data_IF_078899306740
#
_entry.id   IF_078899306740
#
_cell.length_a   1.000
_cell.length_b   1.000
_cell.length_c   1.000
_cell.angle_alpha   90.00
_cell.angle_beta   90.00
_cell.angle_gamma   90.00
#
_symmetry.space_group_name_H-M   'P 1'
#
loop_
_entity.id
_entity.type
_entity.pdbx_description
1 polymer ?
#
# COMPACT_ATOMS: atom_id res chain seq x y z
N UNK A 1 16.29 3.53 12.54
CA UNK A 1 15.73 2.16 12.48
C UNK A 1 17.15 1.12 12.08
N UNK A 2 17.51 0.43 12.46
CA UNK A 2 17.98 -0.49 11.84
C UNK A 2 17.78 -0.52 10.35
N UNK A 3 18.99 -1.04 9.75
CA UNK A 3 19.19 -0.62 8.31
C UNK A 3 18.56 -1.82 7.20
N UNK A 4 17.97 -1.36 6.12
CA UNK A 4 16.79 -2.41 5.68
C UNK A 4 18.21 -3.13 4.83
N UNK A 5 17.72 -5.06 4.90
CA UNK A 5 18.73 -5.66 4.66
C UNK A 5 18.42 -5.99 3.00
N UNK A 6 17.20 -5.14 2.29
CA UNK A 6 16.64 -5.51 1.22
C UNK A 6 16.61 -6.74 0.40
N UNK A 7 16.08 -7.58 1.81
CA UNK A 7 15.68 -9.08 1.69
C UNK A 7 14.62 -9.76 0.87
N UNK A 8 13.47 -8.85 -0.03
CA UNK A 8 12.86 -8.91 -0.67
C UNK A 8 11.64 -9.79 -0.16
N UNK A 9 11.66 -9.47 0.79
CA UNK A 9 10.28 -10.23 2.45
C UNK A 9 8.84 -9.41 2.14
N UNK A 10 9.07 -7.83 1.68
CA UNK A 10 8.08 -7.66 1.38
C UNK A 10 7.56 -7.41 0.29
N UNK A 11 8.07 -8.21 -0.64
CA UNK A 11 7.99 -8.44 -2.13
C UNK A 11 6.87 -9.67 -1.93
N UNK A 12 7.07 -11.10 -1.36
CA UNK A 12 6.28 -11.86 -1.38
C UNK A 12 5.02 -12.38 -0.88
N UNK A 13 4.33 -12.16 -0.14
CA UNK A 13 3.21 -11.66 0.24
C UNK A 13 2.49 -10.55 0.45
N UNK A 14 1.92 -9.99 -0.77
CA UNK A 14 1.19 -9.08 -0.96
C UNK A 14 0.14 -9.15 -1.13
N UNK A 15 -0.70 -10.52 -1.00
CA UNK A 15 -2.10 -10.59 -0.76
C UNK A 15 -1.84 -11.67 0.91
N UNK A 16 -3.31 -10.83 1.65
CA UNK A 16 -3.27 -12.10 2.39
C UNK A 16 -4.32 -12.82 2.48
N UNK A 17 -4.05 -13.79 2.11
CA UNK A 17 -5.11 -14.99 2.20
C UNK A 17 -6.11 -14.71 1.33
N UNK A 18 -6.03 -14.96 -0.52
CA UNK A 18 -6.88 -14.65 -0.76
C UNK A 18 -8.26 -13.18 -0.72
N UNK A 19 -6.85 -12.63 -0.29
CA UNK A 19 -7.13 -10.64 -0.05
C UNK A 19 -8.26 -10.66 -0.99
N UNK A 20 -9.07 -9.36 -0.72
CA UNK A 20 -10.22 -8.81 -2.08
C UNK A 20 -9.81 -7.79 -2.20
N UNK A 21 -8.10 -7.53 -1.93
CA UNK A 21 -7.02 -6.36 -1.95
C UNK A 21 -5.93 -7.14 -2.43
N UNK A 22 -5.14 -5.82 -2.88
CA UNK A 22 -3.92 -6.10 -3.87
C UNK A 22 -3.08 -5.57 -3.15
N UNK A 23 -1.78 -4.79 -3.43
CA UNK A 23 -0.83 -4.22 -3.18
C UNK A 23 -1.36 -2.62 -3.58
N UNK A 24 -1.91 -1.91 -3.02
CA UNK A 24 -2.11 -0.42 -3.47
C UNK A 24 -1.30 0.31 -4.05
N UNK A 25 -1.11 0.86 -5.41
CA UNK A 25 -0.46 1.80 -6.36
C UNK A 25 -1.42 3.07 -6.54
N UNK A 26 -0.65 4.08 -6.22
CA UNK A 26 -1.31 5.49 -7.48
C UNK A 26 -1.01 5.28 -8.60
N UNK A 27 -2.09 6.24 -9.11
CA UNK A 27 -2.45 6.33 -10.61
C UNK A 27 -0.94 6.08 -11.58
N UNK A 28 0.30 6.95 -11.18
CA UNK A 28 1.55 7.12 -11.61
C UNK A 28 2.03 6.02 -11.75
N UNK A 29 2.10 5.16 -10.30
CA UNK A 29 2.67 3.82 -10.26
C UNK A 29 2.65 2.41 -11.08
N UNK A 30 1.55 2.62 -11.42
CA UNK A 30 0.88 1.84 -12.47
C UNK A 30 1.78 1.10 -13.41
N UNK A 31 2.32 2.18 -13.96
CA UNK A 31 3.35 1.78 -14.80
C UNK A 31 4.56 0.71 -14.22
N UNK A 32 4.52 0.28 -13.27
CA UNK A 32 5.87 -0.21 -13.07
C UNK A 32 5.69 -1.96 -13.22
N UNK A 33 4.28 -2.28 -13.40
CA UNK A 33 3.67 -3.55 -13.32
C UNK A 33 3.04 -3.41 -14.91
N UNK A 34 3.00 -4.79 -14.99
CA UNK A 34 2.33 -5.53 -16.31
C UNK A 34 0.82 -4.91 -15.80
N UNK A 35 0.36 -4.27 -17.44
CA UNK A 35 -0.91 -4.01 -17.27
C UNK A 35 -2.25 -4.88 -17.17
N UNK A 36 -2.28 -6.23 -17.25
CA UNK A 36 -2.36 -7.61 -17.21
C UNK A 36 -2.66 -7.73 -15.62
N UNK A 37 -1.56 -7.36 -14.81
CA UNK A 37 -1.61 -7.32 -13.45
C UNK A 37 -2.35 -6.15 -12.44
N UNK A 38 -3.27 -5.68 -13.22
CA UNK A 38 -2.98 -4.27 -12.57
C UNK A 38 -5.05 -4.28 -12.45
N UNK A 39 -5.86 -3.90 -11.28
CA UNK A 39 -6.83 -3.66 -11.65
C UNK A 39 -7.43 -2.10 -10.35
N UNK A 40 -8.41 -1.30 -11.00
CA UNK A 40 -8.78 -0.28 -9.91
C UNK A 40 -8.76 -0.93 -8.54
N UNK A 41 -8.70 -0.19 -7.39
CA UNK A 41 -8.76 -0.23 -5.84
C UNK A 41 -9.87 0.56 -5.67
N UNK A 42 -9.62 1.42 -5.08
CA UNK A 42 -10.50 2.97 -4.83
C UNK A 42 -11.37 3.34 -5.65
N UNK A 43 -12.15 4.15 -5.31
CA UNK A 43 -12.71 4.97 -5.98
C UNK A 43 -13.92 5.84 -5.52
N UNK A 44 -14.42 6.87 -6.29
CA UNK A 44 -15.71 7.49 -5.51
C UNK A 44 -16.56 7.99 -6.40
N UNK A 45 -17.76 7.53 -5.97
CA UNK A 45 -19.24 7.94 -7.07
C UNK A 45 -20.41 8.10 -6.19
N UNK A 46 -21.78 8.03 -6.83
CA UNK A 46 -23.15 8.39 -6.42
C UNK A 46 -23.54 6.88 -6.63
N UNK A 47 -23.86 6.61 -7.89
CA UNK A 47 -24.56 5.47 -8.16
C UNK A 47 -23.70 3.95 -8.76
N UNK A 48 -22.58 4.20 -9.20
CA UNK A 48 -21.13 3.37 -9.60
C UNK A 48 -19.67 4.29 -9.32
N UNK A 49 -19.17 3.94 -9.79
CA UNK A 49 -17.27 4.60 -9.42
C UNK A 49 -17.23 5.25 -10.26
N UNK A 50 -17.24 6.45 -10.62
CA UNK A 50 -16.41 7.80 -11.75
C UNK A 50 -15.22 7.90 -11.69
N UNK A 51 -15.08 8.05 -10.40
CA UNK A 51 -13.40 8.14 -9.90
C UNK A 51 -12.71 7.49 -9.18
N UNK A 52 -11.60 6.67 -9.94
CA UNK A 52 -10.79 5.88 -8.93
C UNK A 52 -9.16 6.59 -8.99
N UNK A 53 -9.11 6.28 -8.09
CA UNK A 53 -7.99 7.04 -7.07
C UNK A 53 -7.13 6.17 -6.65
N UNK A 54 -7.26 4.89 -6.63
CA UNK A 54 -5.68 4.14 -6.69
C UNK A 54 -5.98 2.88 -7.20
N UNK A 55 -5.08 2.29 -7.79
CA UNK A 55 -5.36 1.16 -8.54
C UNK A 55 -4.31 0.10 -7.38
N UNK A 56 -4.31 -1.45 -7.75
CA UNK A 56 -3.99 -2.68 -7.30
C UNK A 56 -3.41 -3.92 -8.43
N UNK A 57 -1.75 -4.31 -8.06
CA UNK A 57 -1.50 -5.39 -8.35
C UNK A 57 -2.18 -6.65 -7.58
N UNK A 58 -1.99 -7.36 -8.76
CA UNK A 58 -3.40 -9.02 -7.96
C UNK A 58 -2.23 -9.85 -7.81
N UNK A 59 -1.04 -9.64 -7.83
CA UNK A 59 -0.22 -11.05 -8.10
C UNK A 59 0.12 -10.92 -6.37
N UNK A 60 0.02 -12.10 -5.80
CA UNK A 60 0.81 -12.33 -4.04
C UNK A 60 2.11 -12.25 -4.07
N UNK A 61 3.01 -12.60 -5.25
CA UNK A 61 4.45 -12.32 -5.44
C UNK A 61 4.85 -11.20 -6.46
N UNK A 62 5.50 -10.29 -5.99
CA UNK A 62 5.75 -8.80 -6.96
C UNK A 62 6.61 -9.89 -7.94
N UNK A 63 6.71 -8.77 -9.26
CA UNK A 63 7.01 -9.18 -10.49
C UNK A 63 8.66 -8.73 -10.68
N UNK A 64 8.73 -7.98 -9.60
CA UNK A 64 9.90 -7.18 -9.34
C UNK A 64 10.93 -7.93 -8.09
N UNK A 65 10.45 -8.90 -7.88
CA UNK A 65 11.43 -9.70 -6.62
C UNK A 65 12.36 -10.90 -7.74
N UNK A 66 13.58 -10.43 -7.47
CA UNK A 66 14.49 -11.31 -8.07
C UNK A 66 15.76 -11.92 -7.54
N UNK A 67 15.55 -13.12 -7.30
CA UNK A 67 17.17 -13.28 -6.17
C UNK A 67 16.93 -12.49 -4.96
N UNK A 68 15.82 -13.00 -4.29
CA UNK A 68 15.27 -12.14 -3.26
C UNK A 68 15.35 -10.96 -2.70
N UNK A 69 15.75 -10.31 -3.91
CA UNK A 69 15.48 -8.65 -4.42
C UNK A 69 14.73 -7.94 -4.74
N UNK A 70 14.33 -6.55 -4.85
CA UNK A 70 13.63 -6.20 -5.64
C UNK A 70 14.43 -5.37 -6.76
N UNK A 71 14.20 -5.74 -7.69
CA UNK A 71 15.38 -4.62 -8.81
C UNK A 71 14.94 -3.14 -9.07
N UNK A 72 13.76 -2.87 -8.76
CA UNK A 72 13.55 -1.36 -8.80
C UNK A 72 13.44 -0.69 -7.24
N UNK A 73 14.14 -1.17 -6.46
CA UNK A 73 13.95 -0.96 -5.28
C UNK A 73 14.23 0.92 -4.83
N UNK A 74 14.79 1.26 -5.52
CA UNK A 74 14.72 3.15 -5.69
C UNK A 74 13.82 3.50 -6.10
N UNK A 75 13.12 3.27 -6.82
CA UNK A 75 11.89 3.43 -7.70
C UNK A 75 10.67 3.01 -7.54
N UNK A 76 10.60 1.71 -6.35
CA UNK A 76 9.64 1.83 -5.75
C UNK A 76 8.70 2.13 -5.29
N UNK A 77 7.04 1.49 -5.38
CA UNK A 77 5.80 2.33 -5.78
C UNK A 77 6.02 3.02 -4.22
N UNK A 78 5.20 4.05 -3.62
CA UNK A 78 5.11 4.81 -2.37
C UNK A 78 4.72 3.49 -1.42
N UNK A 79 3.74 2.80 -1.65
CA UNK A 79 3.14 1.88 -1.32
C UNK A 79 4.49 0.53 -0.27
N UNK A 80 5.35 0.35 -0.79
CA UNK A 80 6.73 -0.47 -0.95
C UNK A 80 7.82 0.67 -0.23
N UNK A 81 7.50 1.64 -0.38
CA UNK A 81 8.72 3.15 0.38
C UNK A 81 8.17 2.52 1.88
N UNK A 82 6.92 2.63 1.88
CA UNK A 82 6.33 3.17 3.69
C UNK A 82 6.73 1.73 4.12
N UNK A 83 7.35 0.45 3.28
CA UNK A 83 7.06 -0.51 4.44
C UNK A 83 8.03 -0.31 5.07
N UNK A 84 8.66 -0.83 6.60
CA UNK A 84 7.43 -1.76 7.13
C UNK A 84 6.45 -0.30 8.14
N UNK A 85 6.80 0.41 7.97
CA UNK A 85 5.38 1.49 8.38
C UNK A 85 4.10 1.25 7.91
N UNK A 86 2.92 1.39 8.63
CA UNK A 86 1.73 1.23 7.99
C UNK A 86 0.52 2.49 8.62
N UNK A 87 -0.27 3.18 7.86
CA UNK A 87 -0.99 3.99 8.60
C UNK A 87 -2.01 3.73 9.27
N UNK A 88 -2.29 3.20 10.58
CA UNK A 88 -3.56 3.13 11.18
C UNK A 88 -4.84 3.71 11.34
N UNK A 89 -5.78 3.72 12.18
CA UNK A 89 -6.57 4.21 12.91
C UNK A 89 -6.26 5.00 14.34
N UNK A 90 -4.92 4.56 14.97
CA UNK A 90 -4.48 5.26 15.83
C UNK A 90 -3.37 5.53 15.50
N UNK A 91 -2.78 5.94 14.29
CA UNK A 91 -1.40 6.12 13.99
C UNK A 91 -0.82 5.41 13.22
N UNK A 92 0.83 5.83 13.14
CA UNK A 92 1.36 4.34 12.41
C UNK A 92 1.69 3.04 13.68
N UNK A 93 1.36 1.82 12.23
CA UNK A 93 2.23 0.62 13.11
C UNK A 93 2.99 0.15 11.88
N UNK A 94 3.48 -0.80 12.48
CA UNK A 94 4.95 -1.85 11.81
C UNK A 94 4.31 -2.79 11.23
N UNK A 95 4.45 -3.21 10.36
CA UNK A 95 4.56 -4.60 9.74
C UNK A 95 5.80 -5.96 10.30
N UNK A 96 4.72 -6.84 11.19
CA UNK A 96 5.74 -7.69 12.14
C UNK A 96 6.38 -8.70 11.68
N UNK A 97 6.36 -8.69 10.39
CA UNK A 97 7.74 -9.23 9.66
C UNK A 97 9.31 -9.13 9.12
N UNK A 98 9.06 -7.44 9.47
CA UNK A 98 10.35 -6.84 9.15
C UNK A 98 11.87 -7.27 10.67
N UNK A 99 12.61 -8.03 10.31
CA UNK A 99 13.92 -8.50 11.11
C UNK A 99 14.25 -6.61 11.65
N UNK A 100 14.33 -6.24 11.13
CA UNK A 100 15.29 -4.63 10.73
C UNK A 100 14.24 -4.05 12.30
N UNK A 101 12.84 -4.05 12.15
CA UNK A 101 12.11 -3.37 12.80
C UNK A 101 11.59 -4.33 14.13
N UNK A 102 11.85 -5.07 13.96
CA UNK A 102 11.63 -6.53 15.47
C UNK A 102 12.86 -6.09 16.08
N UNK A 103 14.05 -6.29 15.49
CA UNK A 103 15.25 -5.50 16.38
C UNK A 103 15.29 -3.97 17.17
N UNK A 104 14.79 -2.84 15.98
CA UNK A 104 14.65 -1.65 16.47
C UNK A 104 13.60 -1.65 17.63
N UNK A 105 12.10 -2.07 17.53
CA UNK A 105 11.47 -2.03 18.70
C UNK A 105 11.80 -2.55 19.72
N UNK A 106 12.96 -3.98 20.07
CA UNK A 106 13.62 -4.32 20.82
C UNK A 106 14.40 -3.45 21.60
N UNK A 107 15.16 -2.46 20.92
CA UNK A 107 15.96 -1.63 21.35
C UNK A 107 15.92 -0.20 21.66
N UNK A 108 15.09 0.16 21.13
CA UNK A 108 14.70 1.82 21.16
C UNK A 108 13.25 2.13 21.88
N UNK A 109 13.05 3.04 22.50
CA UNK A 109 11.63 3.83 23.04
C UNK A 109 10.73 4.41 21.96
N UNK A 110 11.96 5.39 21.16
CA UNK A 110 10.92 6.16 20.53
C UNK A 110 11.36 6.11 19.14
N UNK A 111 10.65 6.60 18.22
CA UNK A 111 10.81 6.54 16.65
C UNK A 111 11.08 7.68 16.13
N UNK A 112 11.81 7.31 15.21
CA UNK A 112 12.71 8.97 14.91
C UNK A 112 11.53 9.00 13.84
N UNK A 113 11.20 10.55 13.20
CA UNK A 113 10.67 10.67 12.48
C UNK A 113 10.99 11.01 11.05
N UNK A 114 12.42 10.93 11.02
CA UNK A 114 13.32 11.37 9.66
C UNK A 114 13.60 10.26 8.74
N UNK A 115 13.39 9.03 9.23
CA UNK A 115 13.32 8.03 8.36
C UNK A 115 12.25 7.81 7.35
N UNK A 116 13.19 7.74 5.92
CA UNK A 116 12.68 7.79 4.75
C UNK A 116 11.39 7.21 5.00
N UNK A 117 11.54 6.03 5.67
CA UNK A 117 10.05 4.87 5.50
C UNK A 117 8.72 5.56 6.01
N UNK A 118 9.27 6.43 7.33
CA UNK A 118 8.00 6.63 7.87
C UNK A 118 7.71 8.52 7.08
N UNK A 119 8.51 8.96 6.41
CA UNK A 119 8.01 10.34 5.38
C UNK A 119 6.98 9.08 4.07
N UNK A 120 7.43 8.59 3.79
CA UNK A 120 6.95 7.81 2.67
C UNK A 120 5.09 7.21 3.42
N UNK A 121 5.54 6.79 4.57
CA UNK A 121 3.95 6.53 5.34
C UNK A 121 3.09 7.99 5.35
N UNK A 122 3.71 8.85 6.15
CA UNK A 122 3.11 10.49 6.01
C UNK A 122 2.84 10.96 4.46
N UNK A 123 3.47 10.45 3.40
CA UNK A 123 3.24 10.91 2.00
C UNK A 123 1.82 10.21 1.52
N UNK A 124 2.03 8.61 1.77
CA UNK A 124 0.79 8.01 1.81
C UNK A 124 -0.70 8.13 2.56
N UNK A 125 -0.64 8.94 3.71
CA UNK A 125 -1.71 9.77 4.20
C UNK A 125 -2.17 10.78 3.87
N UNK A 126 -1.32 11.38 3.73
CA UNK A 126 -1.61 12.68 2.75
C UNK A 126 -2.40 12.67 1.68
N UNK A 127 -2.17 11.73 1.09
CA UNK A 127 -2.92 11.34 -0.28
C UNK A 127 -3.95 10.73 -0.41
N UNK A 128 -4.21 9.90 1.01
CA UNK A 128 -5.55 9.14 1.72
C UNK A 128 -6.20 10.12 2.10
N UNK A 129 -5.56 11.31 2.81
CA UNK A 129 -6.78 12.62 3.37
C UNK A 129 -7.35 13.62 1.74
N UNK A 130 -6.23 13.65 1.08
CA UNK A 130 -6.40 14.10 0.01
C UNK A 130 -7.85 13.75 -1.11
N UNK A 131 -7.64 12.28 -1.10
CA UNK A 131 -9.03 11.33 -1.85
C UNK A 131 -10.33 11.60 -0.82
N UNK A 132 -9.79 11.12 0.89
CA UNK A 132 -11.25 11.22 1.77
C UNK A 132 -12.05 12.90 1.70
N UNK A 133 -11.15 14.14 1.72
CA UNK A 133 -11.67 15.53 1.52
C UNK A 133 -11.86 15.60 0.40
N UNK A 134 -11.94 14.66 -0.94
CA UNK A 134 -12.38 15.55 -2.30
C UNK A 134 -14.00 14.80 -2.26
N UNK A 135 -14.57 13.95 -1.31
CA UNK A 135 -15.83 13.37 -1.53
C UNK A 135 -17.05 14.46 -1.26
N UNK A 136 -18.17 14.28 -1.99
CA UNK A 136 -19.41 15.40 -1.74
C UNK A 136 -20.15 14.25 -0.72
N UNK A 137 -21.32 15.36 0.05
CA UNK A 137 -22.36 14.64 0.85
C UNK A 137 -22.70 13.32 -0.07
N UNK A 138 -22.69 13.06 -1.29
CA UNK A 138 -23.59 12.14 -1.66
C UNK A 138 -22.81 10.91 -2.61
N UNK A 139 -21.47 11.01 -2.70
CA UNK A 139 -19.96 10.41 -2.99
C UNK A 139 -20.07 8.64 -2.25
N UNK A 140 -20.52 7.86 -2.62
CA UNK A 140 -19.76 7.05 -1.80
C UNK A 140 -18.23 6.05 -2.18
N UNK A 141 -18.18 5.24 -0.83
CA UNK A 141 -16.68 5.12 -1.62
C UNK A 141 -16.91 3.82 -1.88
N UNK A 142 -15.88 3.04 -3.25
CA UNK A 142 -16.05 2.03 -3.91
C UNK A 142 -14.93 1.45 -3.52
N UNK A 143 -14.72 -0.01 -3.53
CA UNK A 143 -13.67 -0.55 -3.23
C UNK A 143 -13.61 -1.40 -4.43
N UNK A 144 -12.95 -1.98 -5.36
CA UNK A 144 -13.12 -3.07 -6.23
C UNK A 144 -12.19 -4.30 -5.40
N UNK A 145 -12.96 -5.32 -5.52
CA UNK A 145 -12.96 -6.43 -4.70
C UNK A 145 -12.36 -7.52 -5.56
N UNK A 146 -11.10 -7.91 -5.31
CA UNK A 146 -10.35 -9.04 -6.24
C UNK A 146 -10.91 -10.39 -6.07
N UNK A 147 -11.09 -10.51 -5.43
CA UNK A 147 -12.10 -11.75 -5.38
C UNK A 147 -13.40 -12.26 -5.96
N UNK A 148 -14.33 -11.06 -5.52
CA UNK A 148 -15.83 -10.90 -6.33
C UNK A 148 -15.81 -10.73 -8.00
N UNK A 149 -13.97 -9.49 -8.52
CA UNK A 149 -14.06 -8.93 -9.52
C UNK A 149 -15.35 -8.16 -9.45
N UNK A 150 -15.91 -7.29 -8.74
CA UNK A 150 -16.47 -6.42 -7.97
C UNK A 150 -16.35 -5.46 -7.82
N UNK A 151 -17.19 -3.86 -7.67
CA UNK A 151 -17.34 -2.80 -7.51
C UNK A 151 -18.63 -3.24 -6.38
N UNK A 152 -17.49 -2.88 -4.64
CA UNK A 152 -18.44 -2.91 -3.76
C UNK A 152 -18.30 -1.71 -3.10
N UNK A 153 -19.51 -1.22 -2.33
CA UNK A 153 -19.22 0.22 -1.32
C UNK A 153 -19.23 -0.55 -0.05
N UNK A 154 -18.09 0.21 0.05
CA UNK A 154 -17.51 -0.05 1.42
C UNK A 154 -18.34 1.23 2.91
N UNK A 155 -18.55 0.29 3.49
CA UNK A 155 -19.55 0.88 4.90
C UNK A 155 -18.08 1.58 6.08
N UNK A 156 -18.79 2.62 5.80
CA UNK A 156 -17.61 3.39 7.12
C UNK A 156 -17.65 2.85 8.42
#
# INVERSE_FOLDING_TARGET
MDECERCGRCCSHLRVRESEAGLTLFPDEIRFFPPDTVRPHLAKGVESPTTVFTYQHTENVCVHLKDNMCIIYEDRPLMCRSFPVKVGENGLRFAAGCKAVLNTLKKHKEMDFDQPEVKAAISMAEKLYEFHSSFTPEDKKWQYNLASEEWEIMKL
#
